data_IF_733176989121
#
_entry.id   IF_733176989121
#
_cell.length_a   1.000
_cell.length_b   1.000
_cell.length_c   1.000
_cell.angle_alpha   90.00
_cell.angle_beta   90.00
_cell.angle_gamma   90.00
#
_symmetry.space_group_name_H-M   'P 1'
#
loop_
_entity.id
_entity.type
_entity.pdbx_description
1 polymer ?
#
# COMPACT_ATOMS: atom_id res chain seq x y z
N UNK A 1 -12.97 12.17 -24.50
CA UNK A 1 -12.34 11.34 -23.38
C UNK A 1 -12.84 11.99 -21.70
N UNK A 2 -13.13 11.09 -21.11
CA UNK A 2 -13.62 11.74 -19.96
C UNK A 2 -12.72 11.40 -18.84
N UNK A 3 -12.32 12.83 -18.07
CA UNK A 3 -11.18 13.57 -17.09
C UNK A 3 -11.96 13.69 -16.37
N UNK A 4 -11.44 12.62 -15.44
CA UNK A 4 -11.49 12.43 -13.54
C UNK A 4 -10.92 13.55 -12.83
N UNK A 5 -10.27 14.36 -13.21
CA UNK A 5 -9.02 15.17 -12.49
C UNK A 5 -9.70 16.14 -11.07
N UNK A 6 -11.18 16.54 -11.73
CA UNK A 6 -12.45 17.80 -11.06
C UNK A 6 -12.55 16.39 -9.83
N UNK A 7 -12.48 14.53 -9.79
CA UNK A 7 -12.92 14.27 -9.08
C UNK A 7 -12.28 13.55 -8.24
N UNK A 8 -10.88 13.72 -8.20
CA UNK A 8 -10.03 13.36 -7.09
C UNK A 8 -9.86 15.03 -6.59
N UNK A 9 -9.66 15.91 -7.43
CA UNK A 9 -9.88 17.05 -6.33
C UNK A 9 -10.89 16.96 -5.32
N UNK A 10 -12.04 16.91 -6.06
CA UNK A 10 -13.04 17.35 -4.94
C UNK A 10 -12.99 15.90 -4.25
N UNK A 11 -12.45 14.48 -3.79
CA UNK A 11 -12.44 13.42 -3.26
C UNK A 11 -10.72 13.74 -1.91
N UNK A 12 -10.42 14.72 -2.66
CA UNK A 12 -8.86 14.64 -2.25
C UNK A 12 -7.86 14.49 -2.18
N UNK A 13 -7.91 13.75 -3.57
CA UNK A 13 -7.26 12.69 -3.80
C UNK A 13 -6.36 13.34 -4.95
N UNK A 14 -4.61 12.48 -4.92
CA UNK A 14 -3.66 14.14 -5.63
C UNK A 14 -3.15 12.51 -6.36
N UNK A 15 -3.62 11.74 -7.61
CA UNK A 15 -2.42 10.55 -8.02
C UNK A 15 -0.91 11.22 -8.63
N UNK A 16 -0.72 12.74 -9.07
CA UNK A 16 -0.19 13.15 -9.50
C UNK A 16 1.65 13.22 -8.45
N UNK A 17 1.00 13.16 -7.34
CA UNK A 17 1.62 13.78 -6.26
C UNK A 17 2.35 12.08 -5.84
N UNK A 18 2.37 11.02 -6.20
CA UNK A 18 2.39 9.89 -5.38
C UNK A 18 3.33 9.98 -6.79
N UNK A 19 5.00 9.57 -6.17
CA UNK A 19 5.65 8.79 -7.24
C UNK A 19 6.57 7.83 -7.13
N UNK A 20 6.33 6.68 -5.41
CA UNK A 20 7.02 5.70 -5.37
C UNK A 20 5.97 4.71 -5.61
N UNK A 21 7.01 3.72 -6.14
CA UNK A 21 6.13 2.14 -6.27
C UNK A 21 5.83 1.64 -4.71
N UNK A 22 4.66 1.44 -4.88
CA UNK A 22 3.94 0.72 -3.59
C UNK A 22 3.53 -1.00 -4.05
N UNK A 23 3.88 -1.59 -3.19
CA UNK A 23 3.32 -3.30 -3.55
C UNK A 23 2.86 -3.59 -2.03
N UNK A 24 1.45 -4.42 -1.95
CA UNK A 24 1.26 -4.90 -0.96
C UNK A 24 0.89 -6.58 -1.20
N UNK A 25 1.06 -6.83 -0.27
CA UNK A 25 0.69 -8.53 -0.22
C UNK A 25 -0.36 -8.74 0.37
N UNK A 26 -1.47 -9.61 0.14
CA UNK A 26 -2.67 -9.38 0.26
C UNK A 26 -3.52 -11.00 0.80
N UNK A 27 -4.22 -11.67 0.96
CA UNK A 27 -5.37 -12.37 1.01
C UNK A 27 -6.57 -11.60 0.34
N UNK A 28 -7.82 -12.65 -0.27
CA UNK A 28 -8.96 -11.98 -0.65
C UNK A 28 -10.10 -11.05 0.24
N UNK A 29 -9.75 -12.06 0.99
CA UNK A 29 -10.88 -12.17 2.52
C UNK A 29 -10.28 -11.48 3.80
N UNK A 30 -9.80 -10.52 3.59
CA UNK A 30 -9.02 -9.82 4.97
C UNK A 30 -9.12 -8.13 5.21
N UNK A 31 -10.09 -8.04 6.36
CA UNK A 31 -10.27 -6.58 6.64
C UNK A 31 -9.43 -5.85 6.49
N UNK A 32 -7.74 -6.35 7.32
CA UNK A 32 -6.86 -5.06 7.28
C UNK A 32 -6.41 -5.41 6.11
N UNK A 33 -6.21 -5.66 4.89
CA UNK A 33 -5.54 -5.23 3.71
C UNK A 33 -6.58 -4.79 3.33
N UNK A 34 -8.27 -4.95 3.16
CA UNK A 34 -8.80 -3.73 2.54
C UNK A 34 -9.40 -2.65 3.71
N UNK A 35 -8.50 -2.27 4.50
CA UNK A 35 -8.40 -1.11 5.39
C UNK A 35 -6.96 -0.51 4.58
N UNK A 36 -5.91 -1.22 4.69
CA UNK A 36 -4.37 -0.87 3.88
C UNK A 36 -4.94 -0.23 2.06
N UNK A 37 -5.50 -0.76 1.50
CA UNK A 37 -5.63 -0.71 -0.01
C UNK A 37 -6.29 0.68 0.15
N UNK A 38 -7.66 0.79 1.04
CA UNK A 38 -8.83 2.21 1.34
C UNK A 38 -7.83 3.22 1.03
N UNK A 39 -6.85 3.07 2.41
CA UNK A 39 -5.84 3.90 2.49
C UNK A 39 -5.07 4.81 1.69
N UNK A 40 -4.44 3.62 1.09
CA UNK A 40 -3.55 3.86 -0.19
C UNK A 40 -4.50 4.67 -1.41
N UNK A 41 -5.57 3.77 -1.86
CA UNK A 41 -6.53 4.55 -2.94
C UNK A 41 -6.61 6.00 -2.11
N UNK A 42 -7.31 6.12 -1.14
CA UNK A 42 -7.23 7.72 -0.36
C UNK A 42 -6.28 8.79 -0.85
N UNK A 43 -4.95 8.06 -1.08
CA UNK A 43 -3.84 9.11 -1.33
C UNK A 43 -3.66 8.69 -2.83
N UNK A 44 -4.29 8.65 -3.77
CA UNK A 44 -4.33 8.14 -4.80
C UNK A 44 -3.04 7.21 -5.62
N UNK A 45 -3.16 6.29 -4.95
CA UNK A 45 -1.45 5.51 -5.12
C UNK A 45 -2.11 4.45 -6.24
N UNK A 46 -1.79 4.10 -7.07
CA UNK A 46 -1.99 2.69 -7.40
C UNK A 46 -0.74 1.89 -7.44
N UNK A 47 -0.85 0.98 -6.45
CA UNK A 47 -0.74 -0.31 -6.31
C UNK A 47 -0.21 -1.51 -6.58
N UNK A 48 0.84 -2.28 -6.83
CA UNK A 48 0.92 -3.98 -6.78
C UNK A 48 0.72 -4.42 -5.80
N UNK A 49 -0.45 -5.46 -6.35
CA UNK A 49 -0.82 -5.92 -5.47
C UNK A 49 -0.49 -7.93 -5.94
N UNK A 50 -0.30 -8.31 -4.86
CA UNK A 50 -0.09 -9.79 -4.51
C UNK A 50 -0.84 -10.38 -3.69
N UNK A 51 -1.86 -11.06 -4.38
CA UNK A 51 -2.80 -12.24 -3.42
C UNK A 51 -2.65 -13.43 -3.47
N UNK A 52 -2.18 -13.76 -2.10
CA UNK A 52 -1.17 -15.10 -1.87
C UNK A 52 -2.13 -16.00 -0.97
N UNK A 53 -3.29 -16.20 -1.05
CA UNK A 53 -4.16 -16.77 -0.78
C UNK A 53 -3.63 -18.12 -1.17
N UNK A 54 -3.62 -19.30 -0.09
CA UNK A 54 -3.23 -21.01 -0.32
C UNK A 54 -1.89 -20.91 -1.09
N UNK A 55 -0.95 -20.03 -1.42
CA UNK A 55 0.54 -20.26 -2.06
C UNK A 55 1.14 -19.74 -0.74
N UNK A 56 1.76 -20.94 -0.28
CA UNK A 56 3.11 -21.37 0.91
C UNK A 56 4.42 -20.42 0.12
N UNK A 57 4.59 -20.73 -1.17
CA UNK A 57 5.99 -20.01 -1.04
C UNK A 57 6.01 -18.82 -1.48
N UNK A 58 4.82 -18.18 -1.97
CA UNK A 58 4.82 -16.83 -2.10
C UNK A 58 4.96 -16.02 -0.71
N UNK A 59 4.08 -16.73 0.34
CA UNK A 59 4.29 -16.43 1.60
C UNK A 59 5.33 -16.39 2.31
N UNK A 60 5.80 -17.47 1.78
CA UNK A 60 8.01 -17.46 2.52
C UNK A 60 8.69 -16.57 1.80
N UNK A 61 7.95 -15.93 0.04
CA UNK A 61 8.80 -15.05 0.14
C UNK A 61 8.84 -13.43 0.40
N UNK A 62 7.54 -13.16 0.77
CA UNK A 62 6.98 -12.46 1.70
C UNK A 62 7.96 -12.37 2.98
N UNK A 63 7.60 -13.25 3.33
CA UNK A 63 8.17 -12.95 5.16
C UNK A 63 10.07 -12.70 4.83
N UNK A 64 10.55 -13.34 3.87
CA UNK A 64 11.75 -12.76 3.95
C UNK A 64 12.29 -11.27 3.53
N UNK A 65 11.36 -10.77 2.77
CA UNK A 65 11.21 -9.36 2.50
C UNK A 65 10.31 -8.35 3.51
N UNK A 66 10.06 -9.17 4.45
CA UNK A 66 9.02 -8.75 6.09
C UNK A 66 9.90 -9.11 7.11
N UNK A 67 10.83 -9.14 7.02
CA UNK A 67 11.70 -9.54 8.42
C UNK A 67 11.11 -10.54 9.06
N UNK A 68 10.52 -10.92 8.62
CA UNK A 68 10.18 -12.71 9.18
C UNK A 68 8.75 -12.27 9.39
N UNK A 69 8.06 -11.63 9.04
CA UNK A 69 6.64 -11.15 9.41
C UNK A 69 6.08 -11.85 8.63
N UNK A 70 4.89 -13.06 8.54
CA UNK A 70 4.24 -13.84 7.91
C UNK A 70 2.41 -13.45 7.73
N UNK A 71 2.22 -12.51 8.43
CA UNK A 71 1.00 -11.90 8.35
C UNK A 71 0.60 -10.87 7.17
N UNK A 72 -0.71 -10.59 6.85
CA UNK A 72 -1.00 -9.87 5.84
C UNK A 72 -1.94 -9.08 6.54
N UNK A 73 -2.14 -7.68 5.93
CA UNK A 73 -1.11 -7.14 4.58
C UNK A 73 0.34 -6.94 4.85
N UNK A 74 0.97 -6.93 4.24
CA UNK A 74 2.44 -6.20 4.33
C UNK A 74 2.84 -5.45 3.11
N UNK A 75 3.01 -4.25 3.61
CA UNK A 75 3.12 -3.50 2.87
C UNK A 75 4.93 -2.78 2.34
N UNK A 76 5.49 -2.55 1.01
CA UNK A 76 6.55 -2.07 0.72
C UNK A 76 6.30 -0.52 -0.46
N UNK A 77 6.93 0.50 0.07
CA UNK A 77 7.56 1.37 -0.69
C UNK A 77 8.29 1.50 -1.32
N UNK A 78 9.14 2.03 -2.55
CA UNK A 78 10.07 2.03 -2.94
C UNK A 78 11.37 0.86 -2.23
N UNK A 79 10.27 -0.50 -2.45
CA UNK A 79 11.36 -1.84 -2.11
C UNK A 79 11.64 -1.76 -0.34
N UNK A 80 11.22 -0.90 0.39
CA UNK A 80 11.23 -0.54 2.00
C UNK A 80 10.29 -1.32 2.73
N UNK A 81 10.63 -1.73 3.09
CA UNK A 81 9.20 -2.70 4.25
C UNK A 81 8.65 -1.59 5.07
N UNK A 82 7.57 -1.13 4.76
CA UNK A 82 6.43 -0.15 6.09
C UNK A 82 6.06 -1.17 6.84
N UNK A 83 5.51 -2.31 6.62
CA UNK A 83 4.86 -3.38 7.54
C UNK A 83 3.29 -3.77 7.20
N UNK A 84 2.12 -4.20 8.38
CA UNK A 84 1.17 -4.55 8.32
C UNK A 84 0.09 -2.67 8.06
N UNK A 85 -1.09 -2.70 8.38
CA UNK A 85 -2.02 -2.37 8.56
C UNK A 85 -1.97 -0.84 9.50
N UNK A 86 -1.67 -1.80 10.64
CA UNK A 86 -1.07 -0.70 12.53
C UNK A 86 -0.29 0.17 11.47
N UNK A 87 1.01 -0.13 10.82
CA UNK A 87 2.27 0.57 10.44
C UNK A 87 1.63 1.67 9.63
N UNK A 88 0.78 1.07 8.53
CA UNK A 88 0.88 2.30 7.27
C UNK A 88 -0.12 3.49 8.01
N UNK A 89 -1.01 3.08 8.97
CA UNK A 89 -1.77 4.30 9.70
C UNK A 89 -1.25 4.65 10.48
N UNK A 90 -0.36 4.15 11.39
CA UNK A 90 0.59 5.07 11.86
C UNK A 90 1.81 6.34 11.40
N UNK A 91 2.20 5.00 10.09
CA UNK A 91 2.81 6.45 9.31
C UNK A 91 2.17 7.61 8.59
N UNK A 92 0.85 7.26 8.80
CA UNK A 92 -0.19 8.27 7.97
C UNK A 92 -0.43 9.25 8.77
N UNK A 93 -0.62 8.69 10.31
CA UNK A 93 -1.12 9.91 11.40
C UNK A 93 0.42 10.36 11.65
N UNK A 94 1.54 10.32 11.63
CA UNK A 94 2.62 11.19 11.69
C UNK A 94 3.23 12.13 10.66
N UNK A 95 2.39 11.91 9.63
CA UNK A 95 2.37 12.83 7.98
C UNK A 95 3.49 12.00 7.53
N UNK A 96 3.75 11.21 7.85
CA UNK A 96 5.10 10.72 6.91
C UNK A 96 5.31 9.51 5.94
N UNK A 97 3.42 9.10 5.76
CA UNK A 97 3.38 8.11 4.75
C UNK A 97 3.63 9.36 3.45
N UNK A 98 2.61 10.81 3.72
CA UNK A 98 2.54 11.32 2.13
C UNK A 98 4.19 11.86 1.77
N UNK A 99 5.15 11.82 2.83
CA UNK A 99 6.58 12.88 2.46
C UNK A 99 7.08 11.15 1.38
N UNK A 100 6.64 9.90 2.26
CA UNK A 100 7.43 8.85 1.42
C UNK A 100 6.89 8.54 -0.08
N UNK A 101 5.63 8.47 -0.14
CA UNK A 101 4.55 8.47 -1.42
C UNK A 101 5.17 9.74 -2.80
N UNK A 102 5.68 10.81 -2.16
CA UNK A 102 6.02 11.74 -3.07
C UNK A 102 8.10 10.93 -3.54
N UNK A 103 8.33 10.24 -3.09
CA UNK A 103 9.31 9.86 -3.36
C UNK A 103 9.95 9.05 -4.50
N UNK A 104 10.26 9.23 -5.72
CA UNK A 104 10.59 8.31 -6.68
C UNK A 104 11.51 7.43 -6.29
N UNK A 105 11.87 6.08 -6.53
CA UNK A 105 12.55 5.11 -6.64
C UNK A 105 13.68 5.32 -7.57
#
# INVERSE_FOLDING_TARGET
MLDFEWLNDLLGRHPDQVKAQVEIYTWQTCPYCIAAKSLLWWKGVEFQEYKIDGDNAARDAMAERAHGRRSVPQIFINDEHIGGCDDLYALNEQGALDTRLAQPM
#
